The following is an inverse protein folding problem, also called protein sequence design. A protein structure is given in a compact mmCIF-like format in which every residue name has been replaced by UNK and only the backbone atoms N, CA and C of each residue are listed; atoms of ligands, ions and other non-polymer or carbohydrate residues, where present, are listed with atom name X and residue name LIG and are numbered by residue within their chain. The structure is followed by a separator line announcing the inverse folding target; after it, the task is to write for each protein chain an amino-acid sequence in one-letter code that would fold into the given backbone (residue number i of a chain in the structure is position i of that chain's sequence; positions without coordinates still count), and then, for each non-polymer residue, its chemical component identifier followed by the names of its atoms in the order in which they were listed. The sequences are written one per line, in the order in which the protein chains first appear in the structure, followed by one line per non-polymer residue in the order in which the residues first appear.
data_IF_818365343046
#
_entry.id   IF_818365343046
#
_cell.length_a   1.000
_cell.length_b   1.000
_cell.length_c   1.000
_cell.angle_alpha   90.00
_cell.angle_beta   90.00
_cell.angle_gamma   90.00
#
_symmetry.space_group_name_H-M   'P 1'
#
loop_
_entity.id
_entity.type
_entity.pdbx_description
1 polymer ?
#
# COMPACT_ATOMS: atom_id res chain seq x y z
N UNK A 1 -16.20 2.91 -14.94
CA UNK A 1 -15.13 2.80 -14.14
C UNK A 1 -14.36 1.29 -14.93
N UNK A 2 -13.21 1.15 -14.91
CA UNK A 2 -12.92 -0.23 -15.73
C UNK A 2 -12.58 -1.07 -14.81
N UNK A 3 -12.25 -2.35 -15.31
CA UNK A 3 -12.07 -3.97 -14.31
C UNK A 3 -10.45 -3.40 -13.62
N UNK A 4 -9.47 -2.86 -14.64
CA UNK A 4 -8.46 -2.14 -13.98
C UNK A 4 -8.31 -1.49 -12.68
N UNK A 5 -8.89 -0.63 -12.76
CA UNK A 5 -9.40 0.55 -11.61
C UNK A 5 -9.87 -0.48 -10.69
N UNK A 6 -11.00 -1.03 -10.72
CA UNK A 6 -11.56 -1.56 -9.30
C UNK A 6 -10.13 -2.93 -8.87
N UNK A 7 -9.37 -3.47 -10.03
CA UNK A 7 -8.58 -4.50 -9.32
C UNK A 7 -7.41 -3.50 -8.70
N UNK A 8 -6.79 -2.34 -9.27
CA UNK A 8 -5.94 -1.49 -8.59
C UNK A 8 -6.47 -1.07 -7.17
N UNK A 9 -7.85 -0.56 -6.75
CA UNK A 9 -7.95 -0.10 -5.65
C UNK A 9 -8.31 -1.78 -5.04
N UNK A 10 -8.22 -2.74 -5.19
CA UNK A 10 -8.41 -4.28 -4.66
C UNK A 10 -6.85 -4.19 -3.91
N UNK A 11 -6.08 -3.93 -4.37
CA UNK A 11 -4.40 -4.27 -4.51
C UNK A 11 -4.03 -2.98 -3.64
N UNK A 12 -4.28 -2.00 -3.60
CA UNK A 12 -4.08 -1.07 -2.70
C UNK A 12 -4.23 -1.16 -1.47
N UNK A 13 -5.68 -2.06 -1.48
CA UNK A 13 -6.16 -2.24 -0.09
C UNK A 13 -5.55 -3.16 0.63
N UNK A 14 -5.42 -4.18 -0.54
CA UNK A 14 -4.54 -5.65 0.72
C UNK A 14 -3.05 -5.45 1.01
N UNK A 15 -2.42 -4.32 -0.03
CA UNK A 15 -0.94 -3.73 0.47
C UNK A 15 -1.23 -2.86 1.55
N UNK A 16 -1.88 -2.03 1.68
CA UNK A 16 -2.20 -1.24 2.86
C UNK A 16 -2.59 -2.53 3.85
N UNK A 17 -3.04 -3.24 3.89
CA UNK A 17 -3.36 -4.68 5.29
C UNK A 17 -2.25 -5.00 5.69
N UNK A 18 -1.11 -5.15 4.83
CA UNK A 18 0.07 -5.32 5.16
C UNK A 18 0.87 -4.65 5.94
N UNK A 19 0.73 -3.25 5.74
CA UNK A 19 1.17 -1.93 6.30
C UNK A 19 0.77 -2.02 7.75
N UNK A 20 -0.77 -1.96 7.30
CA UNK A 20 -1.18 -2.06 8.91
C UNK A 20 -1.01 -3.62 9.87
N UNK A 21 -0.71 -4.57 9.29
CA UNK A 21 -0.26 -5.49 10.16
C UNK A 21 1.35 -5.15 10.36
N UNK A 22 2.09 -4.83 9.81
CA UNK A 22 3.67 -4.08 9.98
C UNK A 22 3.54 -3.05 11.43
N UNK A 23 2.32 -1.98 11.55
CA UNK A 23 2.21 -0.85 12.30
C UNK A 23 2.06 -1.80 13.53
N UNK A 24 1.03 -2.78 13.77
CA UNK A 24 0.45 -3.66 14.79
C UNK A 24 1.49 -4.44 15.49
N UNK A 25 2.41 -4.93 14.90
CA UNK A 25 3.79 -5.71 14.64
C UNK A 25 4.74 -4.81 15.73
N UNK A 26 4.71 -3.62 15.72
CA UNK A 26 5.61 -2.55 15.84
C UNK A 26 5.14 -1.70 17.30
N UNK A 27 3.84 -1.89 17.68
CA UNK A 27 2.96 -1.26 18.40
C UNK A 27 3.58 -1.79 20.10
N UNK A 28 3.74 -0.95 21.34
CA UNK A 28 3.30 1.01 20.84
C UNK A 28 3.75 1.53 20.58
N UNK A 29 5.28 1.60 20.22
CA UNK A 29 6.31 2.70 20.15
C UNK A 29 6.27 2.90 18.40
N UNK A 30 6.08 1.91 17.70
CA UNK A 30 6.05 1.84 16.31
C UNK A 30 7.74 2.28 15.26
N UNK A 31 8.35 2.04 16.41
CA UNK A 31 9.94 1.89 15.87
C UNK A 31 10.37 0.68 14.88
N UNK A 32 10.72 1.06 13.92
CA UNK A 32 11.20 -0.07 12.50
C UNK A 32 12.20 -0.34 12.85
N UNK A 33 12.64 -1.63 12.55
CA UNK A 33 13.90 -1.72 12.33
C UNK A 33 14.45 -1.75 10.66
N UNK A 34 15.74 -2.09 10.36
CA UNK A 34 15.83 -1.55 9.33
C UNK A 34 15.67 -2.34 8.14
N UNK A 35 15.10 -3.89 8.39
CA UNK A 35 14.62 -5.22 7.66
C UNK A 35 12.88 -4.66 7.15
N UNK A 36 12.15 -4.14 8.27
CA UNK A 36 10.79 -3.87 8.44
C UNK A 36 10.80 -2.15 7.79
N UNK A 37 11.87 -1.28 8.01
CA UNK A 37 11.85 -0.13 6.97
C UNK A 37 11.65 -0.69 5.65
N UNK A 38 12.54 -1.42 5.17
CA UNK A 38 13.07 -1.65 3.48
C UNK A 38 11.38 -2.42 3.60
N UNK A 39 10.86 -2.91 4.26
CA UNK A 39 9.45 -3.74 3.87
C UNK A 39 8.47 -2.82 3.54
N UNK A 40 8.52 -1.83 4.59
CA UNK A 40 7.38 -0.42 4.39
C UNK A 40 7.73 0.23 3.74
N UNK A 41 9.00 0.86 2.88
CA UNK A 41 9.37 1.72 1.59
C UNK A 41 9.00 0.46 0.26
N UNK A 42 9.21 -0.31 0.49
CA UNK A 42 8.37 -1.37 -0.68
C UNK A 42 7.13 -1.49 -0.75
N UNK A 43 6.52 -1.99 0.68
CA UNK A 43 4.73 -2.05 0.18
C UNK A 43 4.36 -0.50 -0.58
N UNK A 44 5.03 0.71 0.51
CA UNK A 44 4.58 2.10 0.13
C UNK A 44 4.80 2.58 -1.71
N UNK A 45 5.90 2.00 -1.97
CA UNK A 45 6.08 2.21 -3.41
C UNK A 45 4.94 1.71 -4.24
N UNK A 46 4.77 -0.06 -3.96
CA UNK A 46 3.91 -0.46 -4.33
C UNK A 46 2.32 -0.16 -4.80
N UNK A 47 1.35 0.61 -3.35
CA UNK A 47 0.77 1.48 -3.35
C UNK A 47 0.48 2.53 -4.20
N UNK A 48 1.49 3.79 -4.27
CA UNK A 48 1.63 4.71 -5.09
C UNK A 48 1.02 4.17 -6.75
N UNK A 49 2.31 3.23 -7.19
CA UNK A 49 1.45 2.39 -8.52
C UNK A 49 0.04 2.33 -8.66
N UNK A 50 -0.50 1.65 -7.92
CA UNK A 50 -1.88 1.20 -7.75
C UNK A 50 -2.41 2.71 -7.83
N UNK A 51 -2.17 3.61 -7.09
CA UNK A 51 -2.98 5.41 -6.71
C UNK A 51 -3.19 6.02 -8.33
N UNK A 52 -1.67 5.70 -8.95
CA UNK A 52 -1.54 6.02 -10.13
C UNK A 52 -2.20 5.70 -11.32
N UNK A 53 -2.86 4.48 -11.20
CA UNK A 53 -3.45 3.76 -11.92
C UNK A 53 -5.16 4.34 -11.49
N UNK A 54 -5.39 4.10 -10.50
CA UNK A 54 -6.60 4.53 -9.74
C UNK A 54 -7.04 6.01 -10.43
N UNK A 55 -5.67 7.04 -10.39
CA UNK A 55 -5.86 8.44 -10.61
C UNK A 55 -6.13 8.84 -12.43
N UNK A 56 -5.10 7.81 -12.94
CA UNK A 56 -5.53 7.49 -14.71
C UNK A 56 -6.72 7.34 -15.21
N UNK A 57 -7.43 5.87 -14.13
CA UNK A 57 -8.82 6.08 -14.49
C UNK A 57 -9.96 6.25 -14.65
N UNK A 58 -9.83 7.14 -12.88
CA UNK A 58 -10.99 8.23 -12.51
C UNK A 58 -10.64 9.69 -13.19
N UNK A 59 -9.67 9.88 -13.90
CA UNK A 59 -9.62 11.46 -13.92
C UNK A 59 -9.52 11.47 -15.21
N UNK A 60 -9.82 10.61 -16.40
CA UNK A 60 -9.70 10.56 -18.08
C UNK A 60 -11.28 11.19 -18.48
#
# INVERSE_FOLDING_TARGET
MSKRAVDAVFQALFILSDIRFLLRETAPQHDLDEAQKKRAATSIEKVKRQIAIIEEELMR
#
